data_IF_692508510440
#
_entry.id   IF_692508510440
#
_cell.length_a   1.000
_cell.length_b   1.000
_cell.length_c   1.000
_cell.angle_alpha   90.00
_cell.angle_beta   90.00
_cell.angle_gamma   90.00
#
_symmetry.space_group_name_H-M   'P 1'
#
loop_
_entity.id
_entity.type
_entity.pdbx_description
1 polymer ?
#
# COMPACT_ATOMS: atom_id res chain seq x y z
N UNK A 1 -36.70 3.17 -19.53
CA UNK A 1 -35.36 3.51 -19.36
C UNK A 1 -34.33 2.05 -19.96
N UNK A 2 -33.67 1.19 -20.88
CA UNK A 2 -32.82 0.58 -21.28
C UNK A 2 -32.19 0.30 -20.22
N UNK A 3 -31.57 -0.53 -19.24
CA UNK A 3 -30.63 -1.27 -18.39
C UNK A 3 -29.53 -1.23 -19.67
N UNK A 4 -28.57 -0.99 -19.49
CA UNK A 4 -27.40 -0.96 -20.48
C UNK A 4 -27.01 -2.59 -19.78
N UNK A 5 -26.58 -3.41 -20.58
CA UNK A 5 -25.38 -4.98 -20.18
C UNK A 5 -24.34 -3.92 -19.44
N UNK A 6 -23.77 -3.94 -18.70
CA UNK A 6 -22.67 -3.94 -18.08
C UNK A 6 -21.44 -5.26 -17.96
N UNK A 7 -20.72 -5.55 -18.82
CA UNK A 7 -20.13 -6.25 -18.52
C UNK A 7 -19.10 -6.16 -17.19
N UNK A 8 -19.28 -7.16 -16.27
CA UNK A 8 -18.14 -7.35 -15.52
C UNK A 8 -17.31 -8.32 -15.27
N UNK A 9 -16.01 -8.42 -14.48
CA UNK A 9 -14.58 -9.12 -15.14
C UNK A 9 -14.34 -9.32 -13.13
N UNK A 10 -14.11 -10.27 -12.76
CA UNK A 10 -13.92 -10.81 -11.86
C UNK A 10 -12.55 -10.16 -11.32
N UNK A 11 -11.74 -9.76 -9.98
CA UNK A 11 -10.89 -9.38 -9.85
C UNK A 11 -10.41 -10.40 -9.52
N UNK A 12 -8.56 -10.61 -9.98
CA UNK A 12 -7.55 -11.41 -9.23
C UNK A 12 -7.24 -11.16 -8.27
N UNK A 13 -7.98 -10.28 -7.28
CA UNK A 13 -7.20 -9.31 -5.90
C UNK A 13 -6.55 -8.48 -6.56
N UNK A 14 -5.84 -8.40 -7.34
CA UNK A 14 -4.62 -6.96 -7.70
C UNK A 14 -5.10 -6.19 -8.39
N UNK A 15 -5.63 -5.48 -8.15
CA UNK A 15 -6.25 -4.42 -9.13
C UNK A 15 -5.47 -3.97 -10.32
N UNK A 16 -3.91 -4.03 -9.82
CA UNK A 16 -3.01 -3.47 -10.71
C UNK A 16 -2.75 -4.52 -11.78
N UNK A 17 -3.12 -5.42 -11.22
CA UNK A 17 -2.24 -6.77 -12.60
C UNK A 17 -3.88 -6.91 -12.82
N UNK A 18 -4.91 -6.69 -12.66
CA UNK A 18 -6.07 -6.54 -13.67
C UNK A 18 -6.47 -5.62 -14.73
N UNK A 19 -5.48 -4.48 -14.69
CA UNK A 19 -5.19 -3.34 -15.15
C UNK A 19 -3.86 -3.42 -16.03
N UNK A 20 -3.17 -4.78 -15.80
CA UNK A 20 -2.12 -5.00 -16.68
C UNK A 20 -0.87 -3.63 -16.18
N UNK A 21 -0.61 -3.54 -15.54
CA UNK A 21 0.53 -2.60 -15.16
C UNK A 21 1.74 -3.21 -14.19
N UNK A 22 2.87 -2.84 -15.18
CA UNK A 22 4.07 -3.30 -14.71
C UNK A 22 4.06 -3.13 -12.85
N UNK A 23 4.81 -4.27 -12.20
CA UNK A 23 5.54 -4.06 -10.74
C UNK A 23 3.85 -4.13 -10.08
N UNK A 24 2.97 -4.92 -10.45
CA UNK A 24 1.23 -4.76 -10.03
C UNK A 24 1.73 -5.14 -8.10
N UNK A 25 2.48 -6.61 -7.87
CA UNK A 25 2.47 -6.85 -6.34
C UNK A 25 3.10 -5.60 -5.75
N UNK A 26 4.22 -4.91 -6.22
CA UNK A 26 5.15 -3.76 -5.64
C UNK A 26 3.81 -2.63 -5.19
N UNK A 27 3.67 -2.33 -6.43
CA UNK A 27 1.94 -1.42 -6.42
C UNK A 27 1.08 -1.58 -5.16
N UNK A 28 0.56 -2.59 -5.34
CA UNK A 28 -0.29 -3.41 -4.25
C UNK A 28 0.10 -3.12 -2.91
N UNK A 29 1.71 -3.88 -2.59
CA UNK A 29 1.98 -3.71 -1.63
C UNK A 29 2.23 -2.13 -0.68
N UNK A 30 2.51 -1.25 -1.95
CA UNK A 30 2.84 0.05 -1.57
C UNK A 30 1.64 0.42 -1.09
N UNK A 31 0.08 0.44 -1.91
CA UNK A 31 -0.93 0.92 -1.38
C UNK A 31 -1.39 0.18 0.26
N UNK A 32 -1.24 -1.14 0.33
CA UNK A 32 -1.27 -1.54 1.73
C UNK A 32 -0.62 -0.80 2.73
N UNK A 33 0.51 -0.47 2.38
CA UNK A 33 1.23 -0.13 3.63
C UNK A 33 1.05 1.64 3.79
N UNK A 34 0.58 2.42 2.69
CA UNK A 34 0.19 3.61 2.59
C UNK A 34 -1.07 4.08 3.22
N UNK A 35 -2.40 3.07 3.02
CA UNK A 35 -3.50 2.96 3.49
C UNK A 35 -3.67 2.25 5.64
N UNK A 36 -2.41 1.50 5.39
CA UNK A 36 -2.05 1.71 6.63
C UNK A 36 -1.74 3.10 7.69
N UNK A 37 -0.43 3.44 7.03
CA UNK A 37 0.29 4.59 7.75
C UNK A 37 -1.29 6.12 7.38
N UNK A 38 -2.24 6.03 6.47
CA UNK A 38 -3.13 7.07 6.81
C UNK A 38 -4.19 6.76 7.63
N UNK A 39 -4.23 5.14 8.29
CA UNK A 39 -5.42 5.05 8.98
C UNK A 39 -4.76 5.51 10.43
N UNK A 40 -3.38 5.04 10.70
CA UNK A 40 -2.84 5.48 12.18
C UNK A 40 -2.68 6.96 12.73
N UNK A 41 -2.62 7.21 11.46
CA UNK A 41 -2.55 9.39 11.41
C UNK A 41 -3.77 9.54 11.82
N UNK A 42 -5.04 8.84 10.89
CA UNK A 42 -6.60 9.33 11.25
C UNK A 42 -6.96 8.64 12.92
N UNK A 43 -6.54 7.89 13.29
CA UNK A 43 -6.98 7.28 14.49
C UNK A 43 -6.23 7.81 16.04
N UNK A 44 -4.74 8.87 15.54
CA UNK A 44 -4.06 9.29 16.30
C UNK A 44 -4.65 10.73 15.98
N UNK A 45 -5.37 11.49 15.44
CA UNK A 45 -5.98 13.04 14.83
C UNK A 45 -4.61 14.08 14.89
N UNK A 46 -3.73 13.04 13.91
CA UNK A 46 -2.63 14.14 13.27
C UNK A 46 -3.30 14.47 11.97
N UNK A 47 -2.72 16.30 12.45
CA UNK A 47 -2.42 16.61 11.27
C UNK A 47 -1.38 16.73 10.14
N UNK A 48 -1.45 16.48 8.78
CA UNK A 48 -0.28 16.12 8.05
C UNK A 48 1.00 16.77 7.97
N UNK A 49 1.25 17.82 9.23
CA UNK A 49 2.13 18.34 9.21
C UNK A 49 2.53 17.90 10.56
N UNK A 50 2.04 17.55 11.79
CA UNK A 50 2.52 16.84 12.41
C UNK A 50 3.00 15.34 12.40
N UNK A 51 2.53 14.72 11.34
CA UNK A 51 2.55 13.22 11.08
C UNK A 51 3.92 13.70 10.36
N UNK A 52 4.49 14.53 9.50
CA UNK A 52 5.64 15.32 8.88
C UNK A 52 6.56 15.13 9.96
N UNK A 53 6.32 15.78 10.87
CA UNK A 53 7.40 16.23 11.93
C UNK A 53 7.92 14.54 12.54
N UNK A 54 6.72 14.24 13.11
CA UNK A 54 6.70 12.80 13.52
C UNK A 54 7.69 12.07 12.93
N UNK A 55 7.18 11.88 11.53
CA UNK A 55 8.18 10.73 10.53
C UNK A 55 9.98 11.29 9.91
N UNK A 56 10.10 12.15 10.57
CA UNK A 56 11.17 13.06 9.87
C UNK A 56 10.65 13.29 8.17
N UNK A 57 9.67 13.78 7.50
CA UNK A 57 9.17 13.62 6.37
C UNK A 57 9.23 15.35 6.02
N UNK A 58 8.67 15.50 4.62
CA UNK A 58 7.81 16.80 4.48
C UNK A 58 6.37 16.68 4.28
N UNK A 59 5.92 17.63 4.45
CA UNK A 59 4.39 17.81 4.91
C UNK A 59 3.55 17.30 3.29
N UNK A 60 4.37 18.39 1.82
CA UNK A 60 4.07 17.54 0.80
C UNK A 60 4.27 15.91 0.53
N UNK A 61 5.28 15.37 1.62
CA UNK A 61 5.53 13.79 1.28
C UNK A 61 3.85 12.66 2.22
N UNK A 62 3.79 13.41 2.95
CA UNK A 62 2.43 13.11 3.77
C UNK A 62 1.23 13.35 3.16
N UNK A 63 1.00 14.20 2.64
CA UNK A 63 -0.33 15.05 1.90
C UNK A 63 0.40 13.41 0.20
N UNK A 64 1.15 12.92 0.05
CA UNK A 64 0.95 11.92 -1.18
C UNK A 64 0.87 10.91 -0.67
N UNK A 65 1.10 10.74 0.18
CA UNK A 65 0.96 8.91 0.67
C UNK A 65 -0.17 8.83 0.94
N UNK A 66 -1.13 10.01 2.09
CA UNK A 66 -2.30 10.24 2.18
C UNK A 66 -3.44 9.85 0.93
N UNK A 67 -2.86 10.43 -0.08
CA UNK A 67 -3.42 10.40 -1.50
C UNK A 67 -3.33 9.43 -2.53
N UNK A 68 -2.30 7.77 -2.14
CA UNK A 68 -2.22 7.46 -2.69
C UNK A 68 -1.07 8.05 -3.72
N UNK A 69 -0.87 8.71 -3.79
CA UNK A 69 0.41 9.01 -5.29
C UNK A 69 1.69 8.58 -4.46
N UNK A 70 2.04 7.35 -4.77
CA UNK A 70 3.54 6.39 -4.23
C UNK A 70 4.05 6.10 -4.82
N UNK A 71 4.69 6.80 -6.37
CA UNK A 71 5.36 6.25 -7.32
C UNK A 71 6.87 6.61 -7.03
N UNK A 72 6.94 7.86 -5.93
CA UNK A 72 8.57 7.66 -5.58
C UNK A 72 8.44 7.85 -4.28
N UNK A 73 7.47 6.62 -4.07
CA UNK A 73 8.17 5.88 -2.61
C UNK A 73 8.63 4.52 -2.63
N UNK A 74 9.46 4.20 -1.88
CA UNK A 74 10.03 2.87 -1.42
C UNK A 74 9.51 2.32 -0.25
N UNK A 75 9.20 1.27 -0.72
CA UNK A 75 8.65 -0.24 0.23
C UNK A 75 9.00 0.42 1.89
N UNK A 76 10.64 0.31 1.35
CA UNK A 76 11.40 0.16 2.88
C UNK A 76 10.91 1.49 3.68
N UNK A 77 10.99 2.65 2.98
CA UNK A 77 10.32 3.95 3.85
C UNK A 77 9.07 3.89 4.19
N UNK A 78 8.06 3.47 3.77
CA UNK A 78 6.57 2.75 4.00
C UNK A 78 6.72 2.41 5.68
N UNK A 79 7.89 1.12 5.40
CA UNK A 79 7.84 0.57 6.45
C UNK A 79 8.56 1.10 7.65
N UNK A 80 9.05 2.02 7.72
CA UNK A 80 9.98 3.03 8.85
C UNK A 80 8.82 4.57 9.04
N UNK A 81 8.04 4.50 8.24
CA UNK A 81 6.96 4.76 9.05
C UNK A 81 5.71 4.38 10.08
N UNK A 82 5.77 3.27 9.20
CA UNK A 82 4.85 2.29 10.32
C UNK A 82 5.38 1.92 11.37
N UNK A 83 6.72 1.80 11.70
CA UNK A 83 7.18 1.46 12.81
C UNK A 83 7.83 2.70 13.39
N UNK A 84 7.99 3.90 13.08
CA UNK A 84 7.97 5.46 13.77
C UNK A 84 6.64 5.53 14.53
N UNK A 85 5.44 5.33 13.59
CA UNK A 85 3.59 4.91 13.89
C UNK A 85 3.64 4.14 14.93
N UNK A 86 4.89 3.49 15.70
CA UNK A 86 4.83 2.08 16.82
C UNK A 86 3.78 0.89 15.92
N UNK A 87 3.90 0.42 14.98
CA UNK A 87 3.49 -0.23 14.37
C UNK A 87 4.74 -1.32 13.74
N UNK A 88 4.75 -2.37 14.33
CA UNK A 88 5.74 -3.62 13.84
C UNK A 88 5.24 -4.38 12.42
N UNK A 89 6.44 -4.37 11.84
CA UNK A 89 6.06 -4.86 10.64
C UNK A 89 7.34 -6.04 10.66
N UNK A 90 6.55 -7.00 10.28
CA UNK A 90 7.17 -8.21 9.74
C UNK A 90 7.44 -8.68 8.37
N UNK A 91 8.80 -9.21 7.46
CA UNK A 91 8.80 -9.59 6.72
C UNK A 91 9.22 -11.11 6.66
N UNK A 92 8.36 -12.22 5.67
CA UNK A 92 8.06 -13.13 6.13
C UNK A 92 8.78 -13.68 5.04
N UNK A 93 9.70 -14.45 4.99
CA UNK A 93 10.01 -15.28 3.32
C UNK A 93 10.00 -16.75 3.35
N UNK A 94 9.37 -17.33 2.56
CA UNK A 94 8.81 -18.71 2.04
C UNK A 94 8.90 -19.39 1.22
N UNK A 95 9.62 -20.65 0.71
CA UNK A 95 9.22 -21.16 -0.67
C UNK A 95 7.94 -21.09 -1.36
N UNK A 96 8.22 -20.69 -2.34
CA UNK A 96 7.25 -20.41 -3.62
C UNK A 96 6.17 -21.77 -3.36
N UNK A 97 4.74 -21.62 -3.83
CA UNK A 97 4.20 -22.12 -3.67
C UNK A 97 4.16 -23.37 -4.99
N UNK A 98 4.18 -25.20 -4.97
CA UNK A 98 4.03 -25.92 -5.89
C UNK A 98 3.04 -25.40 -7.71
N UNK A 99 3.53 -25.20 -8.49
CA UNK A 99 3.14 -25.26 -9.79
C UNK A 99 3.49 -23.46 -9.89
N UNK A 100 4.07 -22.36 -9.11
CA UNK A 100 3.80 -20.78 -9.37
C UNK A 100 5.42 -21.06 -10.17
N UNK A 101 5.74 -19.93 -11.38
CA UNK A 101 6.54 -20.23 -11.70
C UNK A 101 8.04 -19.18 -10.37
N UNK A 102 7.61 -18.60 -9.68
CA UNK A 102 8.37 -17.22 -9.04
C UNK A 102 7.70 -17.27 -7.68
N UNK A 103 8.59 -16.77 -6.80
CA UNK A 103 8.19 -16.26 -5.62
C UNK A 103 7.50 -14.92 -5.71
N UNK A 104 6.45 -14.53 -4.77
CA UNK A 104 5.59 -13.78 -4.83
C UNK A 104 5.40 -12.31 -3.63
N UNK A 105 5.55 -11.18 -3.78
CA UNK A 105 5.63 -10.34 -2.91
C UNK A 105 4.04 -9.72 -2.50
N UNK A 106 3.33 -10.22 -1.10
CA UNK A 106 2.41 -10.15 -0.26
C UNK A 106 2.65 -9.31 0.89
N UNK A 107 1.83 -8.23 0.91
CA UNK A 107 1.48 -7.75 2.19
C UNK A 107 0.10 -7.92 3.00
N UNK A 108 -0.34 -8.31 4.10
CA UNK A 108 -1.11 -8.81 5.16
C UNK A 108 -0.95 -7.92 6.50
N UNK A 109 -2.30 -6.84 6.11
CA UNK A 109 -2.50 -6.03 7.69
C UNK A 109 -2.84 -6.79 8.20
N UNK A 110 -2.56 -6.69 9.61
CA UNK A 110 -3.05 -7.02 11.11
C UNK A 110 -4.65 -6.35 11.69
#
# INVERSE_FOLDING_TARGET
MRKRDVSVEESSGNIFQDLGLPNAEERLAKAMLSREISRVIDERGLTQAEAAQLLGASQPDISNIVRGRLSGFALERLARYLNALGRDVEIRVRPKSDGEERGHLRVAVG
#
